data_IF_635000717126
#
_entry.id   IF_635000717126
#
_cell.length_a   1.000
_cell.length_b   1.000
_cell.length_c   1.000
_cell.angle_alpha   90.00
_cell.angle_beta   90.00
_cell.angle_gamma   90.00
#
_symmetry.space_group_name_H-M   'P 1'
#
loop_
_entity.id
_entity.type
_entity.pdbx_description
1 polymer ?
#
# COMPACT_ATOMS: atom_id res chain seq x y z
N UNK A 1 -57.06 1.83 30.08
CA UNK A 1 -56.60 2.79 29.41
C UNK A 1 -56.20 1.88 27.93
N UNK A 2 -57.30 1.80 26.77
CA UNK A 2 -56.92 1.13 25.83
C UNK A 2 -55.42 1.14 24.57
N UNK A 3 -54.47 0.26 24.29
CA UNK A 3 -53.71 -0.01 23.76
C UNK A 3 -54.55 -0.26 22.64
N UNK A 4 -54.41 1.36 21.49
CA UNK A 4 -54.43 1.39 20.27
C UNK A 4 -53.20 0.73 19.33
N UNK A 5 -53.95 -0.54 19.19
CA UNK A 5 -52.98 -1.49 17.66
C UNK A 5 -53.53 -1.05 16.61
N UNK A 6 -51.99 -0.20 16.13
CA UNK A 6 -52.51 0.13 14.70
C UNK A 6 -51.80 -0.78 13.86
N UNK A 7 -51.93 -0.63 12.88
CA UNK A 7 -51.98 -1.85 11.57
C UNK A 7 -50.95 -1.55 10.57
N UNK A 8 -50.24 -2.59 10.37
CA UNK A 8 -48.96 -2.09 9.51
C UNK A 8 -48.47 -3.30 8.38
N UNK A 9 -48.05 -3.50 7.17
CA UNK A 9 -47.44 -4.63 6.19
C UNK A 9 -46.73 -4.77 4.88
N UNK A 10 -46.66 -5.09 4.19
CA UNK A 10 -45.68 -4.67 3.28
C UNK A 10 -45.83 -3.82 1.86
N UNK A 11 -45.18 -2.33 1.49
CA UNK A 11 -45.21 -1.60 0.38
C UNK A 11 -45.26 -2.76 -1.08
N UNK A 12 -46.78 -2.15 -1.86
CA UNK A 12 -46.39 -2.94 -3.16
C UNK A 12 -45.24 -2.75 -3.89
N UNK A 13 -45.03 -3.04 -5.21
CA UNK A 13 -44.04 -3.18 -5.85
C UNK A 13 -44.55 -2.02 -6.70
N UNK A 14 -43.49 -1.16 -7.36
CA UNK A 14 -43.85 -0.62 -8.67
C UNK A 14 -44.83 -1.52 -9.34
N UNK A 15 -45.92 -1.01 -10.03
CA UNK A 15 -46.82 -1.34 -10.94
C UNK A 15 -46.61 -2.60 -11.95
N UNK A 16 -45.44 -2.90 -12.03
CA UNK A 16 -44.94 -4.04 -12.76
C UNK A 16 -43.68 -5.22 -12.22
N UNK A 17 -43.67 -4.83 -11.05
CA UNK A 17 -42.42 -5.55 -10.22
C UNK A 17 -43.47 -6.81 -9.75
N UNK A 18 -42.47 -8.18 -9.72
CA UNK A 18 -42.80 -9.57 -9.03
C UNK A 18 -43.54 -9.50 -7.89
N UNK A 19 -44.14 -10.26 -6.98
CA UNK A 19 -44.26 -10.86 -6.19
C UNK A 19 -42.90 -10.98 -4.98
N UNK A 20 -43.11 -10.52 -4.04
CA UNK A 20 -41.61 -10.68 -3.29
C UNK A 20 -41.24 -12.20 -2.94
N UNK A 21 -40.37 -12.94 -3.40
CA UNK A 21 -40.50 -13.88 -3.32
C UNK A 21 -39.86 -14.37 -1.79
N UNK A 22 -40.30 -14.97 -1.14
CA UNK A 22 -39.81 -15.06 0.50
C UNK A 22 -38.51 -15.65 0.96
N UNK A 23 -37.37 -15.36 1.51
CA UNK A 23 -36.34 -15.90 1.90
C UNK A 23 -36.84 -17.23 2.60
N UNK A 24 -36.30 -18.45 2.41
CA UNK A 24 -36.14 -19.67 2.94
C UNK A 24 -36.26 -19.53 4.57
N UNK A 25 -35.32 -18.97 5.48
CA UNK A 25 -35.22 -18.36 6.69
C UNK A 25 -36.13 -17.68 6.93
N UNK A 26 -37.42 -17.23 6.29
CA UNK A 26 -38.54 -16.47 7.48
C UNK A 26 -39.62 -17.47 6.99
N UNK A 27 -39.98 -18.44 6.84
CA UNK A 27 -40.57 -19.56 7.01
C UNK A 27 -40.01 -20.56 7.65
N UNK A 28 -38.71 -20.79 7.97
CA UNK A 28 -38.24 -21.22 9.39
C UNK A 28 -38.86 -20.29 10.30
N UNK A 29 -38.34 -18.74 10.50
CA UNK A 29 -38.39 -18.00 11.58
C UNK A 29 -39.89 -17.71 11.95
N UNK A 30 -41.11 -17.95 11.03
CA UNK A 30 -42.45 -17.74 11.21
C UNK A 30 -42.34 -19.19 12.17
N UNK A 31 -42.21 -20.68 11.61
CA UNK A 31 -42.35 -21.45 12.20
C UNK A 31 -41.78 -21.47 13.56
N UNK A 32 -40.84 -20.64 14.23
CA UNK A 32 -40.40 -20.95 15.11
C UNK A 32 -40.58 -19.73 15.80
N UNK A 33 -41.55 -18.91 15.51
CA UNK A 33 -42.26 -17.81 16.28
C UNK A 33 -43.67 -18.56 16.62
N UNK A 34 -44.47 -19.30 16.02
CA UNK A 34 -45.96 -19.75 16.22
C UNK A 34 -45.78 -20.76 17.56
N UNK A 35 -44.72 -21.17 17.49
CA UNK A 35 -44.20 -22.45 18.75
C UNK A 35 -44.12 -21.67 20.19
N UNK A 36 -43.21 -20.48 20.05
CA UNK A 36 -42.93 -19.64 21.30
C UNK A 36 -44.15 -19.01 21.73
N UNK A 37 -45.14 -19.43 22.90
CA UNK A 37 -46.35 -18.97 23.36
C UNK A 37 -45.93 -17.53 24.05
N UNK A 38 -44.78 -16.28 23.48
CA UNK A 38 -44.94 -14.88 24.02
C UNK A 38 -46.16 -13.89 23.89
N UNK A 39 -46.76 -12.93 25.14
CA UNK A 39 -47.69 -12.10 24.21
C UNK A 39 -47.08 -11.17 23.14
N UNK A 40 -45.96 -10.85 23.02
CA UNK A 40 -45.55 -10.80 21.77
C UNK A 40 -45.40 -11.45 20.34
N UNK A 41 -46.01 -12.50 20.66
CA UNK A 41 -46.30 -13.61 19.60
C UNK A 41 -46.82 -12.99 17.99
N UNK A 42 -46.72 -12.90 16.97
CA UNK A 42 -47.79 -12.32 15.68
C UNK A 42 -49.17 -13.29 16.22
N UNK A 43 -49.85 -12.66 15.34
CA UNK A 43 -51.35 -13.38 15.43
C UNK A 43 -51.10 -14.12 13.44
N UNK A 44 -51.93 -15.09 14.15
CA UNK A 44 -51.86 -16.14 13.05
C UNK A 44 -52.07 -15.63 11.45
N UNK A 45 -53.20 -14.20 11.85
CA UNK A 45 -53.11 -13.90 10.08
C UNK A 45 -52.25 -12.69 10.07
N UNK A 46 -51.44 -12.20 10.70
CA UNK A 46 -49.47 -11.65 10.57
C UNK A 46 -48.73 -12.62 10.06
N UNK A 47 -48.54 -13.79 10.62
CA UNK A 47 -47.79 -14.92 10.33
C UNK A 47 -48.24 -15.43 8.78
N UNK A 48 -49.61 -15.24 8.71
CA UNK A 48 -49.95 -15.65 7.44
C UNK A 48 -49.77 -14.41 6.35
N UNK A 49 -49.94 -13.21 6.70
CA UNK A 49 -49.72 -12.44 5.93
C UNK A 49 -47.41 -12.27 5.66
N UNK A 50 -47.32 -12.27 6.59
CA UNK A 50 -45.69 -12.25 6.05
C UNK A 50 -45.16 -13.52 5.33
N UNK A 51 -46.02 -14.61 5.88
CA UNK A 51 -45.84 -15.50 4.41
C UNK A 51 -46.57 -15.82 3.24
N UNK A 52 -47.28 -14.61 2.78
CA UNK A 52 -47.82 -14.30 1.67
C UNK A 52 -47.26 -12.74 1.18
N UNK A 53 -46.68 -12.31 1.59
CA UNK A 53 -45.93 -10.85 1.52
C UNK A 53 -47.07 -9.80 1.42
N UNK A 54 -48.04 -9.66 1.84
CA UNK A 54 -49.40 -8.54 1.38
C UNK A 54 -49.25 -7.57 2.49
N UNK A 55 -49.67 -6.19 2.02
CA UNK A 55 -49.55 -5.18 3.37
C UNK A 55 -49.91 -3.57 2.78
N UNK A 56 -49.71 -3.01 4.17
CA UNK A 56 -48.63 -1.44 3.86
C UNK A 56 -48.17 -1.01 5.66
N UNK A 57 -46.49 -0.73 5.51
CA UNK A 57 -46.34 -0.73 6.71
C UNK A 57 -45.86 0.65 7.13
N UNK A 58 -46.28 1.37 8.97
CA UNK A 58 -45.04 2.17 9.69
C UNK A 58 -44.13 1.82 10.44
N UNK A 59 -43.16 2.41 10.70
CA UNK A 59 -41.83 2.55 11.07
C UNK A 59 -41.70 1.19 12.49
N UNK A 60 -42.39 0.93 12.86
CA UNK A 60 -42.27 0.05 13.96
C UNK A 60 -41.90 -1.21 14.02
N UNK A 61 -42.08 -2.07 12.49
CA UNK A 61 -41.71 -3.37 11.95
C UNK A 61 -40.67 -3.57 11.29
N UNK A 62 -39.63 -2.35 10.61
CA UNK A 62 -38.84 -2.48 9.83
C UNK A 62 -37.55 -3.34 10.54
N UNK A 63 -37.78 -3.53 11.81
CA UNK A 63 -36.43 -4.46 11.99
C UNK A 63 -35.84 -5.85 12.06
N UNK A 64 -37.68 -6.47 11.67
CA UNK A 64 -37.72 -7.98 11.10
C UNK A 64 -37.70 -8.31 9.87
N UNK A 65 -37.68 -7.07 8.94
CA UNK A 65 -37.59 -7.81 7.64
C UNK A 65 -36.47 -7.93 7.09
N UNK A 66 -36.30 -9.52 6.77
CA UNK A 66 -34.93 -10.13 5.76
C UNK A 66 -34.60 -9.22 4.43
N UNK A 67 -35.76 -8.78 4.12
CA UNK A 67 -35.40 -8.14 2.49
C UNK A 67 -35.03 -7.16 2.57
N UNK A 68 -35.08 -5.71 3.47
CA UNK A 68 -34.04 -5.17 4.21
C UNK A 68 -33.08 -4.95 4.67
N UNK A 69 -32.51 -6.29 4.71
CA UNK A 69 -31.00 -6.40 5.72
C UNK A 69 -30.06 -6.79 4.28
N UNK A 70 -30.09 -7.41 3.10
CA UNK A 70 -29.22 -7.63 2.35
C UNK A 70 -29.44 -7.63 0.86
N UNK A 71 -28.97 -7.68 0.09
CA UNK A 71 -29.43 -7.45 -1.30
C UNK A 71 -29.65 -8.77 -1.94
N UNK A 72 -30.60 -8.86 -3.39
CA UNK A 72 -30.87 -9.46 -3.75
C UNK A 72 -29.62 -10.07 -5.07
N UNK A 73 -30.06 -10.97 -5.37
CA UNK A 73 -29.24 -11.59 -6.79
C UNK A 73 -29.07 -10.98 -7.79
N UNK A 74 -30.56 -9.73 -7.82
CA UNK A 74 -30.67 -8.93 -9.45
C UNK A 74 -29.50 -7.29 -9.10
N UNK A 75 -30.19 -7.74 -7.41
CA UNK A 75 -29.03 -6.28 -6.76
C UNK A 75 -27.68 -6.03 -7.21
N UNK A 76 -27.47 -7.02 -6.69
CA UNK A 76 -25.61 -7.26 -6.92
C UNK A 76 -25.27 -7.40 -8.16
N UNK A 77 -26.12 -7.90 -9.35
CA UNK A 77 -25.79 -7.91 -10.95
C UNK A 77 -25.68 -6.49 -11.09
N UNK A 78 -26.58 -5.53 -10.42
CA UNK A 78 -26.61 -4.12 -10.75
C UNK A 78 -25.53 -3.49 -10.41
N UNK A 79 -24.99 -3.81 -9.62
CA UNK A 79 -23.60 -3.42 -8.23
C UNK A 79 -22.53 -3.71 -9.54
N UNK A 80 -22.13 -5.12 -9.23
CA UNK A 80 -21.05 -5.49 -10.40
C UNK A 80 -21.10 -5.27 -11.89
N UNK A 81 -22.18 -4.84 -12.40
CA UNK A 81 -21.88 -4.00 -13.71
C UNK A 81 -21.95 -2.60 -13.36
N UNK A 82 -22.05 -1.93 -12.28
CA UNK A 82 -21.42 -0.34 -12.30
C UNK A 82 -19.80 -0.74 -12.20
N UNK A 83 -19.45 -1.29 -11.17
CA UNK A 83 -18.09 -1.83 -11.13
C UNK A 83 -17.35 -1.97 -12.31
N UNK A 84 -18.09 -2.99 -13.18
CA UNK A 84 -17.82 -3.72 -14.17
C UNK A 84 -17.88 -2.25 -15.12
N UNK A 85 -18.11 -0.76 -14.84
CA UNK A 85 -18.02 0.13 -16.27
C UNK A 85 -17.26 1.14 -15.64
N UNK A 86 -16.53 0.88 -14.64
CA UNK A 86 -15.32 1.97 -14.13
C UNK A 86 -14.24 1.87 -14.97
N UNK A 87 -13.83 2.79 -15.34
CA UNK A 87 -11.73 2.88 -15.95
C UNK A 87 -10.71 3.44 -14.72
N UNK A 88 -9.68 3.28 -15.29
CA UNK A 88 -8.89 4.06 -14.47
C UNK A 88 -8.33 5.56 -15.12
N UNK A 89 -8.85 5.85 -16.06
CA UNK A 89 -9.20 7.45 -16.21
C UNK A 89 -10.04 8.09 -15.03
N UNK A 90 -10.73 7.02 -15.10
CA UNK A 90 -12.46 8.20 -13.82
C UNK A 90 -11.73 8.87 -12.69
N UNK A 91 -10.70 8.20 -12.08
CA UNK A 91 -10.18 9.12 -10.96
C UNK A 91 -9.42 10.50 -11.70
N UNK A 92 -8.89 10.77 -12.94
CA UNK A 92 -8.58 11.94 -13.16
C UNK A 92 -9.43 12.63 -13.94
N UNK A 93 -10.80 12.61 -13.93
CA UNK A 93 -11.96 13.19 -15.22
C UNK A 93 -11.17 14.75 -14.70
N UNK A 94 -11.45 15.15 -13.46
CA UNK A 94 -11.02 16.62 -12.95
C UNK A 94 -9.65 17.23 -13.62
N UNK A 95 -8.80 16.74 -14.18
CA UNK A 95 -7.90 16.88 -14.73
C UNK A 95 -7.26 16.25 -16.46
N UNK A 96 -8.68 15.81 -16.85
CA UNK A 96 -8.90 15.67 -18.27
C UNK A 96 -8.45 14.60 -18.19
N UNK A 97 -8.40 13.50 -17.96
CA UNK A 97 -8.19 12.12 -17.75
C UNK A 97 -6.39 11.57 -17.20
N UNK A 98 -5.57 12.65 -17.28
CA UNK A 98 -4.13 12.63 -16.81
C UNK A 98 -3.68 12.67 -15.47
N UNK A 99 -3.12 11.69 -15.04
CA UNK A 99 -2.67 11.52 -14.22
C UNK A 99 -1.69 12.92 -13.32
N UNK A 100 -2.00 13.27 -12.28
CA UNK A 100 -1.36 14.05 -11.62
C UNK A 100 0.19 14.21 -10.54
N UNK A 101 0.78 15.02 -10.71
CA UNK A 101 1.78 14.93 -9.99
C UNK A 101 1.75 15.44 -8.30
N UNK A 102 3.24 15.13 -8.14
CA UNK A 102 3.33 15.50 -6.52
C UNK A 102 2.56 16.84 -6.09
N UNK A 103 1.58 16.69 -4.78
CA UNK A 103 1.21 18.29 -4.41
C UNK A 103 -0.17 19.01 -5.84
N UNK A 104 -0.41 18.34 -6.51
CA UNK A 104 -1.49 18.16 -7.51
C UNK A 104 -2.87 18.21 -6.49
N UNK A 105 -3.86 18.97 -6.84
CA UNK A 105 -5.15 18.93 -6.33
C UNK A 105 -5.74 17.67 -7.53
N UNK A 106 -6.94 17.10 -6.66
CA UNK A 106 -7.81 15.99 -7.31
C UNK A 106 -8.97 16.23 -6.73
N UNK A 107 -9.97 16.03 -7.76
CA UNK A 107 -11.40 15.69 -7.44
C UNK A 107 -11.84 14.61 -8.29
N UNK A 108 -12.40 13.66 -7.16
CA UNK A 108 -13.12 12.48 -7.70
C UNK A 108 -14.20 12.70 -7.22
N UNK A 109 -15.54 11.84 -8.16
CA UNK A 109 -16.99 12.03 -8.28
C UNK A 109 -17.45 10.65 -9.11
N UNK A 110 -18.44 10.42 -8.05
CA UNK A 110 -18.90 9.22 -8.17
C UNK A 110 -20.52 9.40 -8.84
N UNK A 111 -21.11 9.20 -9.88
CA UNK A 111 -22.47 10.22 -10.07
C UNK A 111 -23.04 9.22 -9.88
N UNK A 112 -24.13 10.06 -9.53
CA UNK A 112 -26.14 9.50 -9.21
C UNK A 112 -26.65 8.41 -10.52
N UNK A 113 -25.97 9.17 -11.92
CA UNK A 113 -26.49 8.20 -12.31
C UNK A 113 -26.28 6.64 -12.32
N UNK A 114 -25.50 6.33 -11.73
CA UNK A 114 -25.50 4.88 -11.96
C UNK A 114 -26.17 3.72 -11.56
N UNK A 115 -26.55 2.80 -11.95
CA UNK A 115 -27.79 1.81 -11.98
C UNK A 115 -27.94 1.37 -10.96
N UNK A 116 -27.08 0.96 -10.28
CA UNK A 116 -27.34 0.43 -8.61
C UNK A 116 -27.60 1.68 -7.71
N UNK A 117 -26.95 2.92 -7.66
CA UNK A 117 -27.34 4.06 -6.99
C UNK A 117 -29.78 4.59 -7.31
N UNK A 118 -29.49 4.12 -8.53
CA UNK A 118 -30.43 4.92 -9.21
C UNK A 118 -31.76 3.92 -8.86
N UNK A 119 -31.41 2.43 -9.11
CA UNK A 119 -32.65 1.65 -8.45
C UNK A 119 -32.24 0.84 -7.05
N UNK A 120 -31.28 1.17 -6.68
CA UNK A 120 -31.45 0.45 -5.23
C UNK A 120 -31.15 1.67 -4.08
N UNK A 121 -29.91 2.19 -3.82
CA UNK A 121 -29.68 2.67 -3.03
C UNK A 121 -30.36 4.62 -2.49
N UNK A 122 -30.31 5.02 -3.57
CA UNK A 122 -31.15 6.18 -3.97
C UNK A 122 -32.42 6.45 -3.50
N UNK A 123 -33.20 5.34 -4.02
CA UNK A 123 -34.44 4.95 -3.21
C UNK A 123 -34.51 4.77 -1.85
N UNK A 124 -35.12 5.80 -0.91
CA UNK A 124 -35.60 6.13 0.35
C UNK A 124 -36.42 4.95 0.60
N UNK A 125 -37.28 4.22 -0.23
CA UNK A 125 -38.07 3.29 0.08
C UNK A 125 -36.93 1.45 0.21
N UNK A 126 -36.47 1.64 -0.06
CA UNK A 126 -35.73 -0.14 -0.16
C UNK A 126 -34.52 0.23 0.61
N UNK A 127 -33.80 1.12 1.43
CA UNK A 127 -32.60 1.03 2.25
C UNK A 127 -33.16 2.59 3.19
N UNK A 128 -34.11 2.86 4.17
CA UNK A 128 -34.22 3.82 4.47
C UNK A 128 -33.43 4.29 5.77
N UNK A 129 -32.18 3.56 6.11
CA UNK A 129 -31.30 3.70 7.08
C UNK A 129 -30.14 4.15 5.99
N UNK A 130 -29.91 4.15 4.39
CA UNK A 130 -28.99 4.12 4.10
C UNK A 130 -28.10 5.31 4.37
N UNK A 131 -26.70 5.32 4.26
CA UNK A 131 -25.98 6.14 4.06
C UNK A 131 -24.52 6.34 3.63
N UNK A 132 -24.65 7.61 2.42
CA UNK A 132 -23.18 7.41 1.46
C UNK A 132 -22.19 8.21 2.58
N UNK A 133 -21.09 7.50 2.10
CA UNK A 133 -20.14 8.29 2.35
C UNK A 133 -18.68 7.80 1.87
N UNK A 134 -17.72 8.89 1.64
CA UNK A 134 -16.39 8.00 1.29
C UNK A 134 -15.09 7.42 2.11
N UNK A 135 -14.78 6.56 1.39
CA UNK A 135 -13.70 5.75 2.39
C UNK A 135 -12.25 5.70 1.36
N UNK A 136 -11.08 5.23 2.58
CA UNK A 136 -10.14 4.83 1.87
C UNK A 136 -9.71 3.51 2.38
N UNK A 137 -9.71 2.73 0.99
CA UNK A 137 -9.66 0.85 1.46
C UNK A 137 -8.13 0.61 2.11
N UNK A 138 -8.30 -0.05 3.13
CA UNK A 138 -7.04 -0.38 3.86
C UNK A 138 -7.23 -1.87 4.30
N UNK A 139 -7.52 -2.84 3.46
CA UNK A 139 -7.92 -3.92 4.41
C UNK A 139 -6.98 -4.89 5.21
N UNK A 140 -7.01 -5.51 6.64
CA UNK A 140 -6.39 -5.81 7.31
C UNK A 140 -5.68 -7.27 7.12
N UNK A 141 -6.69 -7.90 6.44
CA UNK A 141 -6.12 -9.30 6.16
C UNK A 141 -7.04 -10.21 4.89
N UNK A 142 -6.41 -10.90 3.88
CA UNK A 142 -6.61 -11.32 3.18
C UNK A 142 -8.17 -12.58 2.95
N UNK A 143 -8.88 -12.84 4.41
CA UNK A 143 -9.70 -13.03 4.59
C UNK A 143 -10.84 -11.95 5.22
N UNK A 144 -10.37 -10.66 5.00
CA UNK A 144 -11.44 -9.97 5.20
C UNK A 144 -12.56 -9.55 4.23
N UNK A 145 -13.90 -9.33 4.75
CA UNK A 145 -15.36 -9.26 3.59
C UNK A 145 -15.25 -8.14 2.80
N UNK A 146 -15.73 -8.43 1.57
CA UNK A 146 -15.91 -7.22 0.65
C UNK A 146 -16.69 -6.12 1.08
N UNK A 147 -17.68 -6.52 2.34
CA UNK A 147 -18.46 -5.30 2.86
C UNK A 147 -17.76 -4.33 3.67
N UNK A 148 -17.00 -4.71 3.99
CA UNK A 148 -16.29 -3.82 5.29
C UNK A 148 -15.98 -2.27 4.65
N UNK A 149 -16.65 -1.15 4.74
CA UNK A 149 -15.76 0.23 4.22
C UNK A 149 -14.62 0.21 4.13
N UNK A 150 -13.93 0.21 4.97
CA UNK A 150 -11.95 0.82 5.49
C UNK A 150 -12.42 1.62 6.10
N UNK A 151 -11.38 2.79 6.09
CA UNK A 151 -11.80 4.34 6.98
C UNK A 151 -12.19 5.04 6.13
N UNK A 152 -13.43 5.39 6.86
CA UNK A 152 -14.03 7.19 6.31
C UNK A 152 -13.49 7.91 6.57
N UNK A 153 -13.57 8.92 5.54
CA UNK A 153 -13.14 9.74 4.85
C UNK A 153 -13.70 10.98 5.79
N UNK A 154 -12.91 12.14 6.61
CA UNK A 154 -13.81 13.36 7.26
C UNK A 154 -13.05 14.31 6.65
N UNK A 155 -14.03 15.50 6.56
CA UNK A 155 -13.12 17.22 5.94
C UNK A 155 -12.47 17.45 7.07
N UNK A 156 -11.15 17.89 6.40
CA UNK A 156 -9.99 18.06 6.65
C UNK A 156 -9.07 19.62 5.64
N UNK A 157 -7.83 19.78 6.29
CA UNK A 157 -7.45 20.61 5.70
C UNK A 157 -6.84 20.30 4.27
N UNK A 158 -6.80 18.65 3.97
CA UNK A 158 -6.48 17.87 3.26
C UNK A 158 -7.58 17.43 2.18
N UNK A 159 -8.53 17.26 2.52
CA UNK A 159 -9.85 16.14 2.31
C UNK A 159 -11.16 17.24 2.21
N UNK A 160 -12.17 17.58 1.03
CA UNK A 160 -13.33 17.79 1.76
C UNK A 160 -13.92 16.97 0.84
N UNK A 161 -14.92 17.03 1.53
CA UNK A 161 -16.19 15.80 1.13
C UNK A 161 -17.26 16.35 1.07
N UNK A 162 -17.77 16.62 -0.39
CA UNK A 162 -19.09 17.37 -1.03
C UNK A 162 -20.28 16.44 -1.58
N UNK A 163 -20.70 15.45 -0.93
CA UNK A 163 -21.73 14.74 -1.06
C UNK A 163 -21.16 13.37 -2.15
N UNK A 164 -21.37 13.48 -3.46
CA UNK A 164 -20.97 12.81 -4.31
C UNK A 164 -19.60 12.84 -4.99
N UNK A 165 -18.87 14.18 -4.03
CA UNK A 165 -17.49 14.98 -4.24
C UNK A 165 -16.66 14.29 -3.46
N UNK A 166 -15.72 14.35 -3.77
CA UNK A 166 -14.14 13.45 -2.36
C UNK A 166 -13.10 14.39 -3.31
N UNK A 167 -12.40 16.08 -3.19
CA UNK A 167 -11.76 16.51 -3.51
C UNK A 167 -10.79 16.60 -2.36
N UNK A 168 -8.94 16.37 -2.64
CA UNK A 168 -7.76 15.69 -2.33
C UNK A 168 -7.26 17.46 -2.91
N UNK A 169 -6.59 17.79 -1.76
CA UNK A 169 -6.19 19.51 -2.31
C UNK A 169 -4.75 19.20 -2.64
N UNK A 170 -4.22 18.07 -1.89
CA UNK A 170 -2.58 18.07 -2.44
C UNK A 170 -2.07 16.72 -2.63
N UNK A 171 -1.67 15.95 -3.93
CA UNK A 171 -1.40 14.60 -3.46
C UNK A 171 0.23 14.76 -2.96
N UNK A 172 -0.07 13.32 -2.18
CA UNK A 172 1.07 13.51 -1.14
C UNK A 172 1.23 11.95 -1.01
N UNK A 173 2.36 11.45 -0.53
CA UNK A 173 2.52 10.23 -0.01
C UNK A 173 1.68 9.12 0.76
N UNK A 174 1.00 9.99 1.56
CA UNK A 174 -0.09 9.63 2.53
C UNK A 174 -1.42 9.85 1.95
N UNK A 175 -1.43 10.14 0.65
CA UNK A 175 -3.26 10.12 0.23
C UNK A 175 -3.09 9.28 -1.21
N UNK A 176 -1.83 8.44 -1.49
CA UNK A 176 -2.28 7.65 -2.12
C UNK A 176 -2.47 6.03 -1.58
N UNK A 177 -3.11 5.59 -2.79
CA UNK A 177 -4.20 4.53 -2.54
C UNK A 177 -5.79 4.16 -3.01
N UNK A 178 -6.58 3.73 -2.60
CA UNK A 178 -7.88 2.96 -2.99
C UNK A 178 -9.20 3.63 -2.54
N UNK A 179 -9.51 4.74 -3.10
CA UNK A 179 -10.83 5.23 -2.69
C UNK A 179 -11.76 4.75 -3.28
N UNK A 180 -13.23 4.93 -2.18
CA UNK A 180 -14.45 4.04 -2.55
C UNK A 180 -15.04 5.03 -2.24
N UNK A 181 -16.30 5.04 -3.21
CA UNK A 181 -18.04 5.93 -2.29
C UNK A 181 -18.84 4.72 -2.84
N UNK A 182 -19.60 4.27 -1.41
CA UNK A 182 -20.34 3.62 -1.55
C UNK A 182 -21.43 4.27 -0.65
N UNK A 183 -22.40 2.94 0.12
CA UNK A 183 -23.46 3.00 1.02
C UNK A 183 -23.48 1.94 2.17
N UNK A 184 -23.46 2.75 3.26
CA UNK A 184 -23.58 1.42 4.39
C UNK A 184 -25.47 1.67 4.25
N UNK A 185 -25.55 0.46 4.46
CA UNK A 185 -27.29 0.20 4.10
C UNK A 185 -28.00 -0.20 5.30
N UNK A 186 -26.79 -1.46 5.78
CA UNK A 186 -27.14 -1.63 7.49
C UNK A 186 -25.79 -1.77 8.28
N UNK A 187 -26.30 -2.13 9.50
CA UNK A 187 -25.07 -1.24 10.24
C UNK A 187 -23.45 -2.42 10.12
N UNK A 188 -22.62 -2.04 9.60
CA UNK A 188 -21.32 -2.79 9.19
C UNK A 188 -21.26 -3.79 7.77
N UNK A 189 -22.44 -3.41 7.07
CA UNK A 189 -22.72 -4.04 5.54
C UNK A 189 -22.68 -2.63 4.54
N UNK A 190 -21.28 -2.25 4.28
CA UNK A 190 -21.06 -1.52 3.23
C UNK A 190 -20.86 -1.93 1.76
N UNK A 191 -21.64 -0.99 0.72
CA UNK A 191 -21.56 -1.79 -0.34
C UNK A 191 -20.42 -0.37 -1.53
N UNK A 192 -19.65 -1.05 -2.50
CA UNK A 192 -19.06 0.17 -2.87
C UNK A 192 -19.87 0.13 -4.23
N UNK A 193 -19.62 1.38 -4.55
CA UNK A 193 -20.44 1.58 -5.75
C UNK A 193 -19.54 2.66 -6.85
N UNK A 194 -18.51 2.94 -6.45
CA UNK A 194 -16.95 3.40 -7.30
C UNK A 194 -15.97 3.32 -6.45
N UNK A 195 -14.84 3.09 -7.14
CA UNK A 195 -13.33 2.81 -6.61
C UNK A 195 -12.21 3.74 -7.13
N UNK A 196 -11.66 4.44 -7.09
CA UNK A 196 -10.49 4.89 -7.58
C UNK A 196 -9.26 4.91 -7.14
N UNK A 197 -8.46 4.15 -7.60
CA UNK A 197 -7.06 4.19 -7.71
C UNK A 197 -6.61 5.58 -7.55
N UNK A 198 -6.17 5.99 -6.51
CA UNK A 198 -4.87 7.14 -6.62
C UNK A 198 -3.51 6.85 -6.15
N UNK A 199 -2.94 7.36 -7.66
CA UNK A 199 -1.11 7.57 -7.43
C UNK A 199 -0.76 8.74 -7.96
N UNK A 200 0.50 8.97 -7.23
CA UNK A 200 1.32 9.93 -7.82
C UNK A 200 2.39 9.47 -9.12
N UNK A 201 1.90 10.41 -10.45
CA UNK A 201 2.65 10.45 -10.91
C UNK A 201 4.11 10.36 -11.49
N UNK A 202 4.65 9.13 -11.45
CA UNK A 202 5.83 9.48 -12.05
C UNK A 202 7.18 9.64 -10.10
N UNK A 203 6.80 9.64 -9.25
CA UNK A 203 6.97 9.72 -7.83
C UNK A 203 8.71 9.60 -8.07
N UNK A 204 9.24 10.59 -7.69
CA UNK A 204 10.75 10.46 -8.06
C UNK A 204 11.51 10.27 -6.84
N UNK A 205 12.41 8.93 -6.49
CA UNK A 205 12.53 8.18 -5.57
C UNK A 205 13.96 8.03 -6.09
N UNK A 206 15.19 8.23 -5.17
CA UNK A 206 16.62 8.45 -5.50
C UNK A 206 17.33 8.09 -4.58
N UNK A 207 17.99 6.39 -5.08
CA UNK A 207 18.72 5.87 -4.32
C UNK A 207 20.57 6.30 -4.15
N UNK A 208 21.08 5.38 -3.51
CA UNK A 208 22.41 5.10 -3.63
C UNK A 208 22.63 4.13 -4.17
N UNK A 209 23.55 3.66 -4.64
CA UNK A 209 24.01 2.56 -5.11
C UNK A 209 24.39 1.31 -3.87
N UNK A 210 23.75 -0.18 -4.24
CA UNK A 210 23.80 -0.76 -3.25
C UNK A 210 22.73 -0.46 -2.21
N UNK A 211 21.51 0.05 -2.13
CA UNK A 211 20.39 -0.08 -0.89
C UNK A 211 19.59 -0.92 -1.68
N UNK A 212 19.27 -1.08 -0.50
CA UNK A 212 17.45 -1.98 -0.57
C UNK A 212 16.67 -1.66 -0.76
N UNK A 213 15.21 -1.68 -1.79
CA UNK A 213 14.59 -0.77 -2.00
C UNK A 213 13.17 -1.61 -1.95
N UNK A 214 12.15 -1.04 -1.55
CA UNK A 214 10.95 -2.09 -1.74
C UNK A 214 9.85 -1.23 -2.47
N UNK A 215 9.62 -2.09 -3.81
CA UNK A 215 8.02 -1.35 -4.64
C UNK A 215 7.28 -1.64 -3.56
N UNK A 216 6.33 -0.76 -3.41
CA UNK A 216 5.05 -1.00 -3.17
C UNK A 216 3.61 -0.84 -4.07
N UNK A 217 2.93 -1.61 -4.04
CA UNK A 217 1.84 -1.82 -5.15
C UNK A 217 0.81 -0.52 -4.98
N UNK A 218 0.32 -0.38 -3.43
CA UNK A 218 -0.84 -0.03 -2.91
C UNK A 218 -2.12 -0.63 -3.64
N UNK A 219 -2.20 -1.71 -3.81
CA UNK A 219 -3.22 -2.86 -4.27
C UNK A 219 -4.16 -3.11 -3.64
N UNK A 220 -4.02 -3.38 -2.60
CA UNK A 220 -4.86 -3.63 -1.44
C UNK A 220 -6.08 -3.70 -1.36
N UNK A 221 -6.49 -1.79 -1.52
CA UNK A 221 -7.78 -1.37 -1.70
C UNK A 221 -8.59 -1.93 -2.53
N UNK A 222 -8.04 -2.95 -3.29
CA UNK A 222 -8.87 -2.93 -4.83
C UNK A 222 -9.38 -4.75 -3.91
N UNK A 223 -8.85 -4.98 -3.07
CA UNK A 223 -9.78 -6.27 -2.10
C UNK A 223 -11.13 -6.48 -2.57
N UNK A 224 -12.03 -5.30 -1.87
CA UNK A 224 -13.35 -5.49 -2.20
C UNK A 224 -14.28 -5.98 -3.42
N UNK A 225 -13.55 -5.03 -4.49
CA UNK A 225 -13.90 -5.18 -5.79
C UNK A 225 -13.83 -7.03 -6.45
N UNK A 226 -12.27 -6.97 -6.41
CA UNK A 226 -11.85 -8.23 -6.90
C UNK A 226 -12.44 -9.53 -5.78
N UNK A 227 -12.41 -9.30 -4.76
CA UNK A 227 -13.22 -10.53 -3.97
C UNK A 227 -14.52 -10.86 -4.26
N UNK A 228 -15.49 -9.63 -4.43
CA UNK A 228 -16.80 -10.25 -5.19
C UNK A 228 -17.01 -10.11 -6.56
N UNK A 229 -16.49 -10.32 -7.64
CA UNK A 229 -16.11 -10.59 -8.47
C UNK A 229 -15.65 -11.94 -8.74
N UNK A 230 -16.81 -13.10 -9.23
CA UNK A 230 -16.99 -14.43 -9.35
C UNK A 230 -16.08 -15.14 -10.82
N UNK A 231 -16.53 -14.24 -11.62
CA UNK A 231 -16.28 -14.49 -12.95
C UNK A 231 -14.84 -13.75 -13.75
N UNK A 232 -14.74 -13.00 -13.29
CA UNK A 232 -13.11 -12.12 -13.87
C UNK A 232 -12.53 -12.58 -13.63
N UNK A 233 -11.18 -12.74 -14.18
CA UNK A 233 -9.59 -13.15 -13.73
C UNK A 233 -8.85 -11.60 -13.89
N UNK A 234 -7.90 -11.72 -12.59
CA UNK A 234 -7.53 -10.76 -12.01
C UNK A 234 -5.79 -10.91 -12.02
N UNK A 235 -5.32 -9.62 -12.79
CA UNK A 235 -3.74 -10.21 -12.49
C UNK A 235 -2.73 -8.91 -12.07
N UNK A 236 -1.91 -8.91 -11.75
CA UNK A 236 -0.43 -7.97 -11.12
C UNK A 236 0.27 -8.16 -11.90
N UNK A 237 0.89 -6.65 -12.53
CA UNK A 237 2.41 -6.89 -12.90
C UNK A 237 2.96 -5.57 -12.84
N UNK A 238 4.34 -5.60 -12.37
CA UNK A 238 4.80 -3.95 -12.37
C UNK A 238 5.86 -4.12 -14.27
N UNK A 239 5.29 -2.92 -14.90
CA UNK A 239 5.60 -2.63 -16.25
C UNK A 239 6.91 -1.78 -16.09
N UNK A 240 8.12 -2.00 -16.35
CA UNK A 240 9.33 -1.50 -15.83
C UNK A 240 10.19 -1.21 -17.35
N UNK A 241 10.41 0.42 -17.06
CA UNK A 241 11.50 1.65 -18.18
C UNK A 241 12.56 1.97 -17.61
N UNK A 242 13.14 0.49 -17.79
CA UNK A 242 14.94 1.20 -17.92
C UNK A 242 15.38 2.27 -19.28
N UNK A 243 16.11 3.16 -18.15
CA UNK A 243 16.69 4.40 -18.67
C UNK A 243 17.97 4.26 -19.13
N UNK A 244 18.57 3.25 -18.92
CA UNK A 244 20.41 2.88 -19.68
C UNK A 244 20.44 2.27 -20.45
N UNK A 245 18.66 1.67 -21.50
CA UNK A 245 18.45 0.93 -22.59
C UNK A 245 18.38 2.07 -23.85
N UNK A 246 18.84 3.50 -23.52
CA UNK A 246 18.29 4.26 -24.95
C UNK A 246 18.49 3.89 -26.43
N UNK A 247 19.77 2.97 -26.51
CA UNK A 247 19.90 2.73 -28.01
C UNK A 247 19.41 1.24 -28.67
N UNK A 248 18.80 0.79 -27.13
CA UNK A 248 17.69 -0.29 -28.32
C UNK A 248 16.27 -0.18 -28.46
N UNK A 249 15.82 -1.09 -29.64
CA UNK A 249 14.71 -0.65 -29.94
C UNK A 249 13.46 -0.45 -28.64
N UNK A 250 12.81 -0.14 -29.16
CA UNK A 250 11.59 0.27 -27.92
C UNK A 250 10.82 -0.52 -27.27
N UNK A 251 10.75 -1.96 -28.24
CA UNK A 251 9.73 -3.72 -28.00
C UNK A 251 11.02 -4.00 -27.07
N UNK A 252 12.05 -3.70 -26.56
CA UNK A 252 13.39 -4.26 -25.70
C UNK A 252 13.57 -3.03 -24.69
N UNK A 253 12.89 -2.48 -24.74
CA UNK A 253 13.00 -1.37 -23.49
C UNK A 253 11.64 -1.55 -21.91
N UNK A 254 10.77 -2.08 -22.62
CA UNK A 254 9.83 -2.59 -22.05
C UNK A 254 9.92 -3.71 -21.71
N UNK A 255 9.55 -4.30 -20.10
CA UNK A 255 9.69 -5.43 -19.48
C UNK A 255 8.59 -5.64 -18.70
N UNK A 256 7.48 -6.59 -18.76
CA UNK A 256 6.25 -7.02 -17.96
C UNK A 256 7.42 -7.69 -16.87
N UNK A 257 7.74 -7.11 -15.30
CA UNK A 257 7.90 -8.28 -14.42
C UNK A 257 7.27 -8.47 -13.64
N UNK A 258 6.99 -9.62 -13.05
CA UNK A 258 6.47 -10.16 -11.69
C UNK A 258 4.73 -10.15 -12.19
N UNK A 259 4.75 -10.88 -13.39
CA UNK A 259 2.75 -11.13 -14.15
C UNK A 259 2.99 -12.23 -13.43
N UNK A 260 1.25 -12.58 -12.63
CA UNK A 260 0.64 -13.09 -11.58
C UNK A 260 -0.87 -12.85 -12.04
N UNK A 261 -1.38 -14.22 -12.07
CA UNK A 261 -2.97 -14.61 -11.67
C UNK A 261 -3.27 -14.12 -10.44
N UNK A 262 -4.28 -13.58 -9.88
CA UNK A 262 -4.42 -12.92 -8.59
C UNK A 262 -5.70 -14.29 -7.91
N UNK A 263 -5.14 -14.64 -7.04
CA UNK A 263 -6.35 -15.89 -6.52
C UNK A 263 -7.22 -15.34 -5.47
N UNK A 264 -8.94 -15.18 -6.10
CA UNK A 264 -9.96 -15.21 -5.15
C UNK A 264 -10.07 -16.47 -4.16
N UNK A 265 -9.44 -16.92 -2.86
CA UNK A 265 -10.11 -17.53 -1.82
C UNK A 265 -11.44 -17.61 -1.20
N UNK A 266 -12.06 -16.70 -1.78
CA UNK A 266 -13.56 -17.25 -1.67
C UNK A 266 -14.07 -17.67 -2.70
N UNK A 267 -14.03 -18.16 -3.72
CA UNK A 267 -14.14 -19.40 -4.68
C UNK A 267 -13.66 -20.42 -4.36
N UNK A 268 -12.34 -20.82 -4.24
CA UNK A 268 -11.84 -21.85 -4.18
C UNK A 268 -12.38 -23.08 -2.68
N UNK A 269 -13.62 -22.60 -2.95
CA UNK A 269 -14.20 -23.96 -1.35
C UNK A 269 -14.70 -24.91 -2.09
N UNK A 270 -14.99 -25.23 -3.36
CA UNK A 270 -16.05 -25.98 -3.73
C UNK A 270 -15.19 -27.16 -4.95
N UNK A 271 -13.79 -26.51 -5.41
CA UNK A 271 -12.19 -27.38 -6.22
C UNK A 271 -11.70 -28.06 -5.31
N UNK A 272 -12.41 -28.76 -4.62
CA UNK A 272 -11.99 -29.99 -3.21
C UNK A 272 -12.02 -31.69 -3.80
N UNK A 273 -11.83 -31.83 -5.12
CA UNK A 273 -11.68 -33.02 -5.61
C UNK A 273 -10.69 -33.01 -6.88
N UNK A 274 -9.68 -33.64 -7.37
CA UNK A 274 -9.33 -34.27 -8.83
C UNK A 274 -9.20 -33.56 -9.81
N UNK A 275 -8.24 -33.13 -10.09
CA UNK A 275 -7.22 -34.20 -10.32
C UNK A 275 -5.61 -32.81 -10.91
N UNK A 276 -4.59 -34.34 -10.68
CA UNK A 276 -3.58 -34.35 -10.88
C UNK A 276 -3.18 -35.02 -12.29
N UNK A 277 -3.15 -33.60 -13.48
CA UNK A 277 -3.10 -34.21 -14.64
C UNK A 277 -1.95 -33.38 -15.14
N UNK A 278 -1.04 -34.20 -15.84
CA UNK A 278 0.02 -34.55 -16.19
C UNK A 278 0.06 -33.32 -17.56
N UNK A 279 0.60 -32.52 -17.45
CA UNK A 279 1.15 -32.07 -18.82
C UNK A 279 2.44 -31.42 -19.06
N UNK A 280 2.76 -32.19 -19.79
CA UNK A 280 4.27 -31.79 -20.48
C UNK A 280 4.45 -31.27 -21.08
N UNK A 281 5.43 -29.90 -22.00
CA UNK A 281 5.29 -29.33 -22.30
C UNK A 281 4.41 -28.03 -23.39
N UNK A 282 4.31 -27.18 -22.39
CA UNK A 282 4.40 -25.54 -22.83
C UNK A 282 5.23 -24.66 -22.01
N UNK A 283 6.81 -23.77 -22.18
CA UNK A 283 6.79 -22.91 -21.35
C UNK A 283 6.24 -21.92 -20.48
N UNK A 284 6.65 -22.38 -19.19
CA UNK A 284 5.89 -20.77 -18.36
C UNK A 284 5.05 -20.35 -18.33
N UNK A 285 3.63 -20.84 -17.87
CA UNK A 285 2.65 -20.34 -17.54
C UNK A 285 2.29 -20.97 -15.75
N UNK A 286 3.14 -20.73 -15.08
CA UNK A 286 3.26 -21.11 -13.91
C UNK A 286 2.00 -20.49 -13.13
N UNK A 287 1.02 -20.93 -13.55
CA UNK A 287 -0.05 -20.24 -12.34
C UNK A 287 -0.20 -20.60 -10.94
N UNK A 288 0.49 -19.02 -10.20
CA UNK A 288 0.73 -18.92 -9.32
C UNK A 288 -0.36 -18.89 -8.15
N UNK A 289 0.09 -19.41 -6.86
CA UNK A 289 -1.01 -19.38 -5.82
C UNK A 289 -1.33 -18.22 -5.48
N UNK A 290 -1.02 -17.01 -5.52
CA UNK A 290 -0.64 -15.71 -4.71
C UNK A 290 -1.88 -14.94 -5.27
N UNK A 291 -2.20 -14.40 -3.40
CA UNK A 291 -2.86 -13.31 -3.62
C UNK A 291 -2.65 -11.92 -4.03
N UNK A 292 -3.25 -10.69 -3.43
CA UNK A 292 -3.13 -9.34 -3.76
C UNK A 292 -1.70 -8.87 -2.47
N UNK A 293 -1.79 -9.93 -1.05
CA UNK A 293 -1.08 -9.81 0.05
C UNK A 293 0.33 -9.97 -0.56
N UNK A 294 0.61 -11.48 -1.20
CA UNK A 294 1.82 -11.89 -1.48
C UNK A 294 2.86 -11.15 -2.85
N UNK A 295 1.79 -10.18 -3.36
CA UNK A 295 2.18 -9.25 -4.34
C UNK A 295 2.40 -7.91 -4.12
N UNK A 296 1.97 -7.20 -3.26
CA UNK A 296 1.88 -6.03 -3.04
C UNK A 296 3.42 -5.85 -2.98
N UNK A 297 4.38 -5.94 -2.29
CA UNK A 297 5.53 -5.89 -2.06
C UNK A 297 6.71 -6.53 -2.67
N UNK A 298 7.71 -5.81 -3.12
CA UNK A 298 8.71 -6.35 -4.24
C UNK A 298 9.74 -5.65 -4.14
N UNK A 299 11.12 -6.32 -3.55
CA UNK A 299 11.86 -6.28 -2.85
C UNK A 299 12.79 -6.13 -3.76
N UNK A 300 13.96 -4.99 -4.23
CA UNK A 300 15.07 -4.68 -4.92
C UNK A 300 16.10 -4.68 -4.04
N UNK A 301 17.46 -5.75 -4.39
CA UNK A 301 18.24 -6.42 -3.86
C UNK A 301 19.46 -5.51 -4.41
N UNK A 302 20.52 -4.76 -3.69
CA UNK A 302 21.83 -4.46 -4.49
C UNK A 302 21.47 -3.23 -5.71
N UNK A 303 20.91 -2.28 -5.77
CA UNK A 303 20.48 -1.11 -6.24
C UNK A 303 21.94 -0.67 -7.37
N UNK A 304 21.60 -0.86 -8.57
CA UNK A 304 22.92 -0.62 -9.27
C UNK A 304 22.24 0.26 -10.30
N UNK A 305 22.87 1.34 -10.89
CA UNK A 305 22.70 2.49 -11.86
C UNK A 305 21.91 1.91 -13.11
N UNK A 306 22.00 0.64 -13.52
CA UNK A 306 21.11 -0.19 -14.72
C UNK A 306 19.63 -0.09 -14.19
N UNK A 307 19.62 -0.25 -12.88
CA UNK A 307 18.12 -0.16 -12.66
C UNK A 307 17.46 1.07 -12.60
N UNK A 308 17.86 2.47 -12.98
CA UNK A 308 17.59 4.18 -13.04
C UNK A 308 16.35 3.52 -14.20
N UNK A 309 15.12 3.63 -14.22
CA UNK A 309 13.58 4.04 -14.67
C UNK A 309 12.55 3.99 -14.18
N UNK A 310 11.47 3.90 -15.02
CA UNK A 310 9.98 4.11 -14.68
C UNK A 310 9.71 2.51 -13.86
N UNK A 311 8.99 2.50 -13.43
CA UNK A 311 8.08 1.06 -11.96
C UNK A 311 6.96 1.54 -12.05
N UNK A 312 5.80 1.15 -12.63
CA UNK A 312 4.43 0.99 -12.48
C UNK A 312 3.73 -0.20 -12.00
N UNK A 313 3.22 0.00 -10.86
CA UNK A 313 2.10 -1.48 -10.59
C UNK A 313 0.56 -0.92 -11.31
N UNK A 314 1.04 -2.46 -12.19
CA UNK A 314 -0.59 -2.63 -12.81
C UNK A 314 -1.37 -3.35 -12.12
N UNK A 315 -2.53 -2.96 -11.76
CA UNK A 315 -3.66 -4.27 -11.51
C UNK A 315 -4.70 -4.48 -12.88
N UNK A 316 -4.57 -5.78 -13.52
CA UNK A 316 -5.02 -5.83 -15.32
C UNK A 316 -6.59 -7.15 -14.20
N UNK A 317 -7.44 -6.49 -14.83
CA UNK A 317 -8.84 -7.20 -14.93
C UNK A 317 -9.06 -7.34 -16.19
N UNK A 318 -8.88 -8.89 -16.39
CA UNK A 318 -9.88 -9.35 -17.71
C UNK A 318 -10.85 -9.81 -17.56
N UNK A 319 -11.81 -9.35 -18.51
CA UNK A 319 -13.32 -9.73 -18.27
C UNK A 319 -13.79 -10.91 -19.13
N UNK A 320 -13.46 -10.27 -20.58
CA UNK A 320 -13.91 -10.78 -21.45
C UNK A 320 -12.52 -11.20 -22.78
N UNK A 321 -12.51 -11.88 -24.05
CA UNK A 321 -11.49 -11.03 -24.92
C UNK A 321 -11.24 -10.08 -25.63
N UNK A 322 -12.51 -9.60 -25.53
CA UNK A 322 -12.08 -8.12 -25.97
C UNK A 322 -12.28 -6.91 -25.07
N UNK A 323 -12.68 -7.09 -23.73
CA UNK A 323 -12.63 -6.14 -22.94
C UNK A 323 -12.09 -6.29 -21.98
N UNK A 324 -10.45 -5.41 -21.75
CA UNK A 324 -9.87 -5.80 -20.68
C UNK A 324 -9.36 -4.52 -19.55
N UNK A 325 -9.21 -4.44 -18.62
CA UNK A 325 -8.95 -3.18 -17.78
C UNK A 325 -7.91 -2.92 -16.68
N UNK A 326 -7.00 -2.04 -16.82
CA UNK A 326 -5.55 -1.67 -16.27
C UNK A 326 -6.04 -0.87 -15.66
N UNK A 327 -5.66 -0.87 -13.97
CA UNK A 327 -5.50 0.21 -13.00
C UNK A 327 -4.36 0.16 -12.57
N UNK A 328 -4.04 1.46 -12.51
CA UNK A 328 -1.92 1.39 -11.93
C UNK A 328 -2.65 2.08 -10.97
N UNK A 329 -2.05 1.22 -9.62
CA UNK A 329 -2.25 1.72 -8.26
C UNK A 329 -0.41 1.99 -7.93
N UNK A 330 0.58 2.95 -8.40
CA UNK A 330 1.61 3.29 -8.43
C UNK A 330 2.61 3.53 -9.38
N UNK A 331 2.91 4.50 -9.80
CA UNK A 331 4.05 4.98 -10.61
C UNK A 331 5.37 5.57 -9.70
N UNK A 332 6.25 5.35 -9.84
CA UNK A 332 7.67 5.45 -9.56
C UNK A 332 8.90 5.92 -10.78
N UNK A 333 9.39 6.92 -10.62
CA UNK A 333 10.75 7.41 -10.96
C UNK A 333 12.18 7.03 -10.30
N UNK A 334 12.36 6.28 -10.69
CA UNK A 334 13.97 5.57 -10.00
C UNK A 334 15.00 5.87 -10.34
N UNK A 335 15.78 6.79 -9.41
CA UNK A 335 16.99 7.26 -9.70
C UNK A 335 18.22 7.19 -8.59
N UNK A 336 18.95 6.02 -9.53
CA UNK A 336 19.79 5.14 -8.51
C UNK A 336 21.54 5.91 -9.06
N UNK A 337 22.07 6.65 -7.71
CA UNK A 337 23.43 7.04 -8.11
C UNK A 337 24.38 6.17 -8.42
N UNK A 338 25.42 7.09 -8.64
CA UNK A 338 26.53 6.13 -9.44
C UNK A 338 27.55 5.28 -7.90
N UNK A 339 27.83 4.28 -7.99
CA UNK A 339 28.54 3.93 -6.85
C UNK A 339 29.72 5.21 -6.31
N UNK A 340 29.81 5.73 -5.10
CA UNK A 340 31.34 6.61 -4.62
C UNK A 340 32.15 6.53 -4.86
N UNK A 341 33.18 7.33 -5.90
CA UNK A 341 33.74 7.39 -5.95
C UNK A 341 34.84 7.12 -4.87
N UNK A 342 36.16 6.47 -4.69
CA UNK A 342 36.78 5.91 -3.66
C UNK A 342 37.72 7.67 -2.83
N UNK A 343 38.15 8.61 -3.33
CA UNK A 343 38.17 9.92 -3.24
C UNK A 343 36.59 10.29 -2.23
N UNK A 344 35.83 10.07 -2.40
CA UNK A 344 34.54 10.79 -1.81
C UNK A 344 34.25 9.98 -0.64
N UNK A 345 34.73 8.34 -0.41
CA UNK A 345 34.80 7.29 0.37
C UNK A 345 35.84 8.13 1.49
N UNK A 346 37.12 8.59 1.11
CA UNK A 346 37.99 8.44 1.64
C UNK A 346 37.95 9.80 2.40
N UNK A 347 37.33 10.78 1.27
CA UNK A 347 36.72 11.86 2.24
C UNK A 347 35.26 11.97 3.21
N UNK A 348 34.24 10.90 3.24
CA UNK A 348 33.80 10.63 3.88
C UNK A 348 34.49 10.47 5.44
N UNK A 349 35.38 9.41 5.11
CA UNK A 349 35.65 8.56 6.83
C UNK A 349 37.22 9.40 7.04
N UNK A 350 37.71 10.75 6.51
CA UNK A 350 38.19 10.94 7.28
C UNK A 350 37.89 12.78 7.79
N UNK A 351 36.40 12.96 7.20
CA UNK A 351 35.41 13.84 8.03
C UNK A 351 34.61 12.67 9.58
N UNK A 352 34.55 12.03 9.33
CA UNK A 352 33.97 11.17 10.63
C UNK A 352 34.98 10.57 11.05
N UNK A 353 36.53 10.87 11.05
CA UNK A 353 37.31 10.23 11.93
C UNK A 353 38.05 11.64 12.15
N UNK A 354 37.63 12.86 11.65
CA UNK A 354 39.02 14.10 12.12
C UNK A 354 39.46 14.12 13.16
N UNK A 355 38.43 13.86 14.17
CA UNK A 355 39.05 13.95 15.74
C UNK A 355 40.39 13.12 15.99
N UNK A 356 39.89 12.04 15.80
CA UNK A 356 40.90 10.79 15.82
C UNK A 356 42.15 10.81 15.11
N UNK A 357 42.16 12.12 13.42
CA UNK A 357 43.55 12.10 12.84
C UNK A 357 43.75 13.12 13.43
N UNK A 358 43.17 13.87 14.01
CA UNK A 358 44.05 14.92 14.82
C UNK A 358 44.77 14.54 16.05
N UNK A 359 44.16 13.91 16.68
CA UNK A 359 44.95 13.18 18.04
C UNK A 359 46.31 12.35 17.73
N UNK A 360 46.02 11.43 16.83
CA UNK A 360 47.47 10.56 16.06
C UNK A 360 48.11 11.76 15.76
N UNK A 361 47.78 12.78 14.33
CA UNK A 361 48.82 14.18 14.25
C UNK A 361 49.79 14.71 15.56
N UNK A 362 48.91 14.64 16.26
CA UNK A 362 49.33 15.18 17.86
C UNK A 362 50.28 14.49 18.62
N UNK A 363 49.71 12.92 18.63
CA UNK A 363 50.94 12.10 19.66
C UNK A 363 52.00 11.84 18.34
N UNK A 364 51.89 12.29 16.45
CA UNK A 364 53.39 12.16 15.93
C UNK A 364 53.84 13.32 16.29
N UNK A 365 53.67 14.86 16.55
CA UNK A 365 54.41 16.06 17.20
C UNK A 365 55.12 15.76 18.22
N UNK A 366 54.24 15.04 19.27
CA UNK A 366 54.84 14.99 20.28
C UNK A 366 55.89 13.64 20.52
N UNK A 367 56.07 12.54 20.25
CA UNK A 367 56.62 11.53 19.93
C UNK A 367 57.90 11.89 19.32
N UNK A 368 57.85 12.58 18.35
CA UNK A 368 59.28 13.36 17.25
C UNK A 368 59.86 14.02 18.21
N UNK A 369 58.78 15.15 19.01
CA UNK A 369 59.82 16.40 20.03
C UNK A 369 60.48 15.43 20.93
N UNK A 370 59.99 14.53 21.49
CA UNK A 370 60.59 13.70 22.55
C UNK A 370 62.12 12.98 22.09
N UNK A 371 62.09 12.46 20.80
CA UNK A 371 62.94 11.49 20.48
C UNK A 371 64.24 12.84 19.89
N UNK A 372 63.45 13.42 19.33
CA UNK A 372 64.69 14.76 19.15
C UNK A 372 65.53 15.58 20.31
N UNK A 373 64.58 15.71 21.13
CA UNK A 373 65.39 16.43 22.57
C UNK A 373 66.14 15.01 23.35
N UNK A 374 65.47 13.99 23.27
CA UNK A 374 66.72 12.69 23.51
C UNK A 374 67.75 11.88 23.22
N UNK A 375 67.62 12.78 21.94
CA UNK A 375 68.68 12.75 20.96
C UNK A 375 69.84 13.69 21.51
N UNK A 376 69.29 14.39 21.32
CA UNK A 376 69.98 16.37 21.92
C UNK A 376 70.67 16.01 23.19
N UNK A 377 70.14 15.31 23.99
CA UNK A 377 70.37 15.47 25.55
C UNK A 377 71.60 14.57 25.42
N UNK A 378 71.17 13.23 24.92
CA UNK A 378 72.69 12.63 24.21
C UNK A 378 73.67 12.84 24.15
N UNK A 379 73.46 13.81 23.00
CA UNK A 379 75.06 14.33 21.55
C UNK A 379 75.46 15.20 23.08
N UNK A 380 74.32 15.99 23.96
CA UNK A 380 75.30 16.67 24.66
C UNK A 380 75.46 16.23 25.68
N UNK A 381 75.03 15.44 26.43
CA UNK A 381 75.88 13.85 27.60
C UNK A 381 77.80 13.68 26.63
N UNK A 382 77.58 13.40 25.58
CA UNK A 382 78.81 12.79 24.84
C UNK A 382 79.79 14.37 24.38
N UNK A 383 79.44 15.28 24.15
CA UNK A 383 79.85 16.28 23.27
C UNK A 383 80.88 16.97 25.27
N UNK A 384 80.21 16.28 26.36
CA UNK A 384 80.62 17.16 27.51
C UNK A 384 81.63 16.01 27.88
N UNK A 385 81.32 14.54 27.93
CA UNK A 385 82.61 13.31 28.07
C UNK A 385 83.68 13.93 27.12
N UNK A 386 84.10 13.85 26.08
CA UNK A 386 84.66 13.94 25.00
C UNK A 386 85.32 15.59 25.39
N UNK A 387 85.04 16.54 25.76
CA UNK A 387 85.68 17.90 26.58
C UNK A 387 86.59 17.44 27.77
N UNK A 388 85.88 16.17 28.79
CA UNK A 388 86.47 16.40 29.86
C UNK A 388 87.62 15.09 29.61
N UNK A 389 87.46 14.53 28.13
CA UNK A 389 87.97 13.47 28.08
C UNK A 389 89.88 14.22 27.59
N UNK A 390 89.72 15.37 26.94
CA UNK A 390 90.39 16.21 26.09
C UNK A 390 91.07 16.97 27.18
N UNK A 391 90.37 17.57 28.43
CA UNK A 391 91.15 18.15 29.70
C UNK A 391 91.83 17.34 30.50
N UNK A 392 91.38 15.77 30.80
CA UNK A 392 92.04 15.19 31.43
C UNK A 392 93.67 14.29 30.63
N UNK A 393 93.15 14.09 29.36
CA UNK A 393 94.67 14.54 28.45
C UNK A 393 95.45 15.02 28.77
N UNK A 394 94.88 16.64 28.29
CA UNK A 394 96.05 17.52 28.95
C UNK A 394 96.43 17.86 30.36
N UNK A 395 95.73 17.46 30.96
CA UNK A 395 96.08 16.97 32.59
C UNK A 395 97.28 16.21 32.98
N UNK A 396 96.87 14.69 31.87
CA UNK A 396 98.21 14.21 31.97
C UNK A 396 99.46 14.53 31.52
N UNK A 397 99.29 15.14 29.96
CA UNK A 397 100.21 15.63 29.40
C UNK A 397 101.31 16.81 30.51
N UNK A 398 100.63 17.70 31.44
CA UNK A 398 101.11 18.49 32.46
C UNK A 398 101.84 17.91 33.20
N UNK A 399 101.37 16.82 34.03
CA UNK A 399 102.17 15.86 35.12
C UNK A 399 103.41 15.61 34.72
N UNK A 400 103.03 15.08 33.66
CA UNK A 400 104.39 14.47 33.00
C UNK A 400 105.40 15.60 32.48
N UNK A 401 105.02 16.87 32.17
CA UNK A 401 106.07 18.22 32.57
C UNK A 401 107.01 18.04 34.16
N UNK A 402 106.22 18.16 35.05
CA UNK A 402 106.39 18.11 36.38
C UNK A 402 107.54 17.32 36.74
N UNK A 403 107.46 16.02 36.62
CA UNK A 403 108.32 14.84 36.81
C UNK A 403 109.65 14.58 36.23
N UNK A 404 110.05 16.55 35.03
CA UNK A 404 111.05 15.99 35.12
C UNK A 404 112.02 17.13 35.25
N UNK A 405 111.70 17.83 36.69
CA UNK A 405 112.45 18.49 37.50
C UNK A 405 112.50 18.10 38.62
N UNK A 406 113.25 16.81 39.22
CA UNK A 406 113.72 16.88 40.04
C UNK A 406 114.13 15.15 40.06
N UNK A 407 115.58 15.02 39.72
CA UNK A 407 116.87 14.59 40.32
C UNK A 407 117.34 13.77 38.93
N UNK A 408 118.99 14.19 38.82
CA UNK A 408 119.99 15.14 39.17
C UNK A 408 120.46 14.25 40.49
#
# INVERSE_FOLDING_TARGET
MGLRLRQCACPKPSQYGADCEIPPETAEMAVNLSVNNSTDAPTGSALEAILKGEGLWEPCNRHHCSYLKTLNTEEDLLLLEDLNLQRAEDAWISSGGLPQRIHGPLKLFCPSSRNSRKKIFDKSERFPKSKFYWTRSIPTSSKEPYYIPGIPIKNSNLFIVENDHLTIHSLDPSTMGIYRFGYEYEPGYFETICFFPVYIHQWQQVLSHGETFDLVCNSLGLWPIISKSTTTKWFVYWNVTLLEKEEQNDIEKHKLWWYTELKNPHINKHEGNNSFDNQTDNPTIFGTQFTLWDTEYQRLYDTVKKMTGYYECHIFNQLNSTYNRTFITQSIHLIIKSPPNIWTLVKGWCLQHQINLIILFLISIITSLSYATYKWTIAKKLSKLEIQMNETIKHRQSTNFDDIYIIN
#
